data_IF_888219785951
#
_entry.id   IF_888219785951
#
_cell.length_a   1.000
_cell.length_b   1.000
_cell.length_c   1.000
_cell.angle_alpha   90.00
_cell.angle_beta   90.00
_cell.angle_gamma   90.00
#
_symmetry.space_group_name_H-M   'P 1'
#
loop_
_entity.id
_entity.type
_entity.pdbx_description
1 polymer ?
#
# COMPACT_ATOMS: atom_id res chain seq x y z
N UNK A 1 -16.21 -12.94 33.43
CA UNK A 1 -16.10 -11.80 33.65
C UNK A 1 -14.37 -12.60 33.37
N UNK A 2 -13.56 -12.13 31.99
CA UNK A 2 -12.44 -12.64 31.40
C UNK A 2 -12.37 -11.51 31.18
N UNK A 3 -10.49 -11.99 31.21
CA UNK A 3 -9.63 -10.77 31.52
C UNK A 3 -9.23 -9.75 29.97
N UNK A 4 -9.67 -8.58 29.81
CA UNK A 4 -9.46 -7.87 28.58
C UNK A 4 -7.74 -7.07 28.78
N UNK A 5 -6.99 -7.86 28.42
CA UNK A 5 -5.46 -7.75 28.80
C UNK A 5 -4.59 -7.67 27.68
N UNK A 6 -5.17 -7.53 26.74
CA UNK A 6 -4.23 -8.15 25.34
C UNK A 6 -4.10 -6.92 24.64
N UNK A 7 -2.67 -6.12 23.99
CA UNK A 7 -2.83 -5.26 23.36
C UNK A 7 -2.81 -5.63 21.91
N UNK A 8 -3.73 -4.66 21.23
CA UNK A 8 -3.37 -5.00 19.52
C UNK A 8 -2.44 -5.10 19.59
N UNK A 9 -1.39 -5.98 18.39
CA UNK A 9 -0.45 -5.55 17.70
C UNK A 9 -0.31 -4.69 16.93
N UNK A 10 1.07 -3.88 16.97
CA UNK A 10 1.01 -2.34 16.08
C UNK A 10 1.01 -2.31 14.60
N UNK A 11 -0.20 -2.27 13.65
CA UNK A 11 -0.38 -1.46 12.87
C UNK A 11 0.18 -0.53 12.14
N UNK A 12 1.98 -0.89 11.94
CA UNK A 12 2.17 0.78 10.89
C UNK A 12 1.46 1.32 10.22
N UNK A 13 0.81 2.85 10.59
CA UNK A 13 -0.04 3.40 9.79
C UNK A 13 0.33 3.75 8.52
N UNK A 14 -0.56 3.38 7.38
CA UNK A 14 -0.18 4.25 6.24
C UNK A 14 -1.91 4.12 5.44
N UNK A 15 -2.44 5.13 5.04
CA UNK A 15 -3.97 5.22 4.25
C UNK A 15 -3.58 4.74 3.02
N UNK A 16 -4.77 3.67 2.71
CA UNK A 16 -5.08 2.72 1.90
C UNK A 16 -6.38 3.43 0.52
N UNK A 17 -5.87 3.88 -0.25
CA UNK A 17 -7.14 4.10 -1.01
C UNK A 17 -7.70 2.62 -1.72
N UNK A 18 -8.87 2.00 -1.83
CA UNK A 18 -9.46 1.32 -2.61
C UNK A 18 -9.93 1.75 -3.49
N UNK A 19 -9.29 1.06 -4.63
CA UNK A 19 -10.68 1.15 -6.20
C UNK A 19 -10.56 -0.57 -6.83
N UNK A 20 -11.77 -1.28 -6.58
CA UNK A 20 -11.52 -2.45 -7.12
C UNK A 20 -12.74 -2.19 -8.97
N UNK A 21 -12.01 -2.21 -9.89
CA UNK A 21 -12.31 -1.83 -10.96
C UNK A 21 -12.99 -1.01 -11.75
N UNK A 22 -12.68 -0.28 -12.08
CA UNK A 22 -13.05 0.76 -12.86
C UNK A 22 -11.96 0.70 -14.21
N UNK A 23 -13.04 0.07 -15.57
CA UNK A 23 -12.28 0.07 -16.79
C UNK A 23 -12.15 1.67 -16.82
N UNK A 24 -10.98 1.86 -17.36
CA UNK A 24 -10.95 3.46 -17.79
C UNK A 24 -11.47 3.71 -19.16
N UNK A 25 -12.46 4.35 -19.33
CA UNK A 25 -13.10 5.12 -20.79
C UNK A 25 -12.21 6.09 -21.03
N UNK A 26 -11.64 6.20 -22.49
CA UNK A 26 -10.71 7.03 -23.19
C UNK A 26 -11.16 8.07 -23.30
N UNK A 27 -10.98 8.85 -22.49
CA UNK A 27 -11.70 10.39 -23.03
C UNK A 27 -10.96 11.25 -21.96
N UNK A 28 -9.54 12.29 -22.23
CA UNK A 28 -9.04 12.75 -20.92
C UNK A 28 -9.04 14.09 -20.73
N UNK A 29 -11.02 14.03 -20.89
CA UNK A 29 -11.01 16.03 -20.83
C UNK A 29 -13.16 15.46 -19.98
N UNK A 30 -12.98 14.73 -18.81
CA UNK A 30 -14.00 14.29 -18.40
C UNK A 30 -13.95 15.06 -17.22
N UNK A 31 -15.28 16.11 -16.33
CA UNK A 31 -15.78 16.31 -15.04
C UNK A 31 -15.74 15.06 -14.35
N UNK A 32 -15.10 14.64 -13.23
CA UNK A 32 -14.98 13.40 -12.41
C UNK A 32 -16.67 13.43 -11.92
N UNK A 33 -17.12 14.69 -11.43
CA UNK A 33 -18.72 14.34 -10.90
C UNK A 33 -19.87 13.56 -11.38
N UNK A 34 -19.71 13.74 -12.42
CA UNK A 34 -20.78 12.68 -13.10
C UNK A 34 -20.62 11.24 -13.54
N UNK A 35 -19.83 10.85 -12.72
CA UNK A 35 -19.67 9.02 -12.64
C UNK A 35 -20.47 8.92 -11.58
N UNK A 36 -21.52 9.08 -11.19
CA UNK A 36 -22.67 8.09 -9.60
C UNK A 36 -22.20 7.90 -8.76
N UNK A 37 -20.66 7.01 -8.60
CA UNK A 37 -19.90 5.99 -7.89
C UNK A 37 -19.35 7.20 -6.66
N UNK A 38 -19.69 7.69 -5.11
CA UNK A 38 -19.13 8.21 -4.38
C UNK A 38 -17.64 7.68 -3.86
N UNK A 39 -16.46 8.15 -4.29
CA UNK A 39 -15.45 7.70 -3.84
C UNK A 39 -15.28 8.24 -2.51
N UNK A 40 -15.01 7.09 -1.94
CA UNK A 40 -15.07 6.60 -0.04
C UNK A 40 -13.77 6.58 0.55
N UNK A 41 -13.10 7.27 1.37
CA UNK A 41 -11.88 7.09 2.24
C UNK A 41 -11.87 6.34 3.59
N UNK A 42 -11.30 5.58 3.25
CA UNK A 42 -11.26 4.92 4.76
C UNK A 42 -9.24 4.67 5.41
N UNK A 43 -9.23 4.42 6.97
CA UNK A 43 -8.13 4.77 7.46
C UNK A 43 -7.99 3.00 6.68
N UNK A 44 -6.90 2.59 6.60
CA UNK A 44 -6.60 1.36 6.05
C UNK A 44 -6.23 0.21 7.24
N UNK A 45 -6.61 0.64 8.75
CA UNK A 45 -6.48 -0.18 10.08
C UNK A 45 -8.07 -0.77 10.25
N UNK A 46 -8.64 0.30 10.20
CA UNK A 46 -10.40 0.32 10.33
C UNK A 46 -10.62 -0.94 8.85
N UNK A 47 -10.21 -0.54 7.54
CA UNK A 47 -10.62 -1.65 6.83
C UNK A 47 -10.31 -2.90 7.02
N UNK A 48 -8.57 -2.85 7.28
CA UNK A 48 -8.26 -4.34 7.59
C UNK A 48 -9.35 -4.98 8.24
N UNK A 49 -9.98 -4.26 9.60
CA UNK A 49 -10.40 -5.09 10.26
C UNK A 49 -11.57 -5.76 10.03
N UNK A 50 -11.98 -4.93 9.26
CA UNK A 50 -13.74 -4.93 8.83
C UNK A 50 -13.38 -6.12 7.90
N UNK A 51 -12.53 -6.19 6.79
CA UNK A 51 -12.16 -7.56 5.99
C UNK A 51 -12.11 -8.79 6.87
N UNK A 52 -11.07 -8.88 7.64
CA UNK A 52 -10.70 -9.54 8.95
C UNK A 52 -11.77 -10.28 9.31
N UNK A 53 -12.58 -10.21 9.98
CA UNK A 53 -13.82 -10.17 10.43
C UNK A 53 -14.93 -10.27 9.55
N UNK A 54 -15.33 -10.19 8.42
CA UNK A 54 -16.09 -11.20 7.78
C UNK A 54 -16.00 -12.31 7.37
N UNK A 55 -14.23 -12.43 7.41
CA UNK A 55 -13.89 -14.11 7.34
C UNK A 55 -14.23 -15.35 8.41
N UNK A 56 -14.69 -16.52 7.74
CA UNK A 56 -14.35 -17.51 8.89
C UNK A 56 -13.47 -17.62 9.85
N UNK A 57 -13.96 -17.88 11.19
CA UNK A 57 -12.71 -18.21 11.80
C UNK A 57 -11.39 -19.00 11.94
N UNK A 58 -10.59 -19.01 11.79
CA UNK A 58 -9.27 -19.48 11.24
C UNK A 58 -9.09 -19.27 9.99
N UNK A 59 -9.27 -19.06 9.57
CA UNK A 59 -8.97 -18.38 8.02
C UNK A 59 -7.49 -17.54 7.87
N UNK A 60 -7.56 -16.80 8.68
CA UNK A 60 -6.09 -16.02 8.79
C UNK A 60 -5.30 -16.72 10.05
N UNK A 61 -3.92 -16.98 9.44
CA UNK A 61 -2.90 -16.79 10.25
C UNK A 61 -1.95 -16.03 10.67
N UNK A 62 -1.88 -15.29 11.95
CA UNK A 62 -1.08 -14.30 12.27
C UNK A 62 0.64 -14.69 12.32
N UNK A 63 1.80 -14.06 12.18
CA UNK A 63 2.72 -14.01 12.96
C UNK A 63 3.80 -15.63 12.20
N UNK A 64 2.87 -15.69 10.83
CA UNK A 64 3.03 -16.51 9.63
C UNK A 64 4.48 -16.51 8.54
N UNK A 65 5.36 -15.92 9.00
CA UNK A 65 5.71 -15.36 7.98
C UNK A 65 6.37 -16.47 6.85
N UNK A 66 6.25 -16.42 5.39
CA UNK A 66 6.93 -17.21 4.20
C UNK A 66 8.15 -17.15 3.97
N UNK A 67 9.17 -18.25 4.46
CA UNK A 67 10.49 -18.35 4.36
C UNK A 67 11.25 -18.60 3.23
N UNK A 68 9.93 -19.85 2.32
CA UNK A 68 10.50 -20.55 0.97
C UNK A 68 9.01 -21.13 0.73
N UNK A 69 9.79 -21.47 -1.14
CA UNK A 69 8.55 -22.36 -1.40
C UNK A 69 9.30 -23.27 -2.00
N UNK A 70 8.88 -24.74 -2.18
CA UNK A 70 8.93 -25.64 -3.27
C UNK A 70 7.86 -26.08 -3.71
N UNK A 71 8.16 -26.95 -4.63
CA UNK A 71 7.22 -27.74 -5.00
C UNK A 71 7.57 -29.25 -5.23
N UNK A 72 6.37 -30.07 -4.83
CA UNK A 72 6.03 -31.48 -4.69
C UNK A 72 5.51 -31.95 -5.84
N UNK A 73 5.81 -33.22 -6.94
CA UNK A 73 5.74 -33.76 -8.18
C UNK A 73 5.88 -35.52 -7.82
N UNK A 74 4.20 -35.90 -7.33
CA UNK A 74 4.00 -37.37 -7.03
C UNK A 74 3.75 -37.87 -8.33
N UNK A 75 4.49 -38.74 -8.89
CA UNK A 75 3.85 -39.84 -10.10
C UNK A 75 2.48 -39.95 -10.38
N UNK A 76 1.86 -39.30 -11.53
CA UNK A 76 0.01 -39.70 -11.42
C UNK A 76 -0.18 -38.45 -10.35
N UNK A 77 -0.34 -37.56 -9.84
CA UNK A 77 -0.36 -36.25 -8.76
C UNK A 77 -0.34 -35.06 -9.69
N UNK A 78 -1.19 -33.85 -9.06
CA UNK A 78 -1.16 -32.69 -9.59
C UNK A 78 0.28 -32.30 -9.00
N UNK A 79 0.79 -30.92 -8.85
CA UNK A 79 1.61 -30.64 -8.81
C UNK A 79 1.66 -29.76 -7.16
N UNK A 80 2.32 -29.43 -6.13
CA UNK A 80 1.63 -29.04 -5.19
C UNK A 80 2.92 -28.52 -4.53
N UNK A 81 2.22 -26.82 -4.16
CA UNK A 81 2.88 -25.99 -3.74
C UNK A 81 3.47 -26.08 -2.39
N UNK A 82 4.48 -26.63 -1.62
CA UNK A 82 4.84 -26.78 -0.72
C UNK A 82 5.73 -25.33 0.46
N UNK A 83 5.21 -24.78 1.60
CA UNK A 83 5.31 -23.61 1.61
C UNK A 83 5.94 -24.05 3.23
N UNK A 84 7.29 -23.16 3.08
CA UNK A 84 7.97 -23.58 4.72
C UNK A 84 7.94 -21.44 5.67
N UNK A 85 7.18 -22.20 6.34
CA UNK A 85 7.93 -20.91 7.12
C UNK A 85 8.47 -20.80 8.23
N UNK A 86 9.23 -19.04 8.66
CA UNK A 86 9.62 -19.41 9.49
C UNK A 86 10.25 -19.69 10.70
N UNK A 87 8.64 -20.03 11.21
CA UNK A 87 8.72 -21.12 12.78
C UNK A 87 9.30 -22.57 12.53
N UNK A 88 9.79 -22.67 10.77
CA UNK A 88 9.30 -24.26 10.49
C UNK A 88 8.29 -24.71 10.00
N UNK A 89 6.94 -24.58 10.50
CA UNK A 89 5.72 -24.75 9.43
C UNK A 89 5.68 -25.37 8.36
N UNK A 90 5.45 -26.21 8.15
CA UNK A 90 5.10 -26.53 6.29
C UNK A 90 3.85 -26.56 5.97
N UNK A 91 3.28 -25.92 5.41
CA UNK A 91 1.45 -26.09 4.29
C UNK A 91 2.29 -26.63 3.14
N UNK A 92 1.20 -27.48 2.92
CA UNK A 92 1.16 -27.91 0.95
C UNK A 92 -0.66 -27.41 1.02
N UNK A 93 -0.27 -26.78 -0.33
CA UNK A 93 -1.71 -26.13 -1.19
C UNK A 93 -1.35 -26.65 -2.44
N UNK A 94 -2.74 -26.63 -3.36
CA UNK A 94 -2.68 -27.00 -4.74
C UNK A 94 -2.92 -25.71 -5.39
N UNK A 95 -3.34 -24.41 -4.30
CA UNK A 95 -3.11 -23.13 -5.14
C UNK A 95 -2.64 -22.03 -3.81
N UNK A 96 -1.91 -21.50 -4.86
CA UNK A 96 -1.00 -20.37 -4.12
C UNK A 96 -1.25 -18.76 -4.24
N UNK A 97 -1.75 -18.60 -3.63
CA UNK A 97 -1.60 -16.51 -4.45
C UNK A 97 -0.81 -15.68 -3.38
N UNK A 98 0.17 -15.15 -3.88
CA UNK A 98 1.05 -14.17 -3.48
C UNK A 98 0.50 -12.98 -3.05
N UNK A 99 0.59 -12.44 -2.12
CA UNK A 99 -0.24 -11.09 -1.72
C UNK A 99 0.48 -10.74 -0.33
N UNK A 100 1.84 -10.89 -0.69
CA UNK A 100 2.80 -10.33 0.11
C UNK A 100 4.07 -9.39 0.05
N UNK A 101 3.39 -8.65 -1.11
CA UNK A 101 4.04 -7.35 -0.94
C UNK A 101 4.94 -6.90 -2.43
N UNK A 102 5.61 -5.78 -1.84
CA UNK A 102 6.68 -5.51 -3.02
C UNK A 102 8.15 -6.48 -2.63
N UNK A 103 7.97 -7.03 -1.96
CA UNK A 103 9.28 -7.79 -1.46
C UNK A 103 9.10 -9.85 -0.99
N UNK A 104 8.12 -9.82 -1.94
CA UNK A 104 7.18 -10.93 -2.60
C UNK A 104 8.12 -11.87 -2.52
N UNK A 105 8.19 -13.00 -1.27
CA UNK A 105 9.10 -14.73 -1.05
C UNK A 105 7.77 -15.13 -3.39
N UNK A 106 6.88 -15.25 -3.04
CA UNK A 106 6.19 -15.53 -3.94
C UNK A 106 6.53 -15.14 -5.48
N UNK A 107 6.75 -13.70 -5.66
CA UNK A 107 7.57 -13.34 -6.70
C UNK A 107 8.73 -13.39 -7.18
N UNK A 108 9.43 -13.84 -6.02
CA UNK A 108 11.23 -14.20 -6.12
C UNK A 108 10.86 -15.68 -6.60
N UNK A 109 10.29 -16.51 -6.26
CA UNK A 109 10.07 -18.05 -6.50
C UNK A 109 9.53 -18.27 -8.03
N UNK A 110 8.59 -17.63 -8.29
CA UNK A 110 8.37 -17.34 -9.87
C UNK A 110 8.77 -16.39 -10.81
N UNK A 111 10.57 -16.47 -10.74
CA UNK A 111 11.53 -15.81 -11.07
C UNK A 111 11.07 -14.25 -11.43
N UNK A 112 10.50 -13.59 -11.42
CA UNK A 112 10.09 -11.84 -10.92
C UNK A 112 11.26 -11.34 -10.62
N UNK A 113 11.54 -10.27 -11.48
CA UNK A 113 12.49 -9.46 -11.44
C UNK A 113 12.41 -8.95 -9.58
N UNK A 114 13.46 -8.32 -9.41
CA UNK A 114 13.60 -7.45 -7.83
C UNK A 114 12.81 -6.50 -8.45
N UNK A 115 12.09 -5.12 -7.48
CA UNK A 115 11.75 -4.00 -8.06
C UNK A 115 12.17 -2.89 -7.92
N UNK A 116 12.55 -2.63 -9.26
CA UNK A 116 12.99 -1.46 -9.28
C UNK A 116 12.75 -0.13 -9.03
N UNK A 117 13.71 0.83 -8.70
CA UNK A 117 13.43 2.40 -7.76
C UNK A 117 12.98 3.24 -9.04
N UNK A 118 11.83 3.59 -9.11
CA UNK A 118 11.39 4.98 -9.81
C UNK A 118 12.09 6.61 -10.17
N UNK A 119 13.47 6.31 -8.86
CA UNK A 119 13.68 7.82 -9.04
C UNK A 119 12.90 8.72 -8.06
N UNK A 120 11.70 8.15 -7.44
CA UNK A 120 11.07 9.49 -6.76
C UNK A 120 10.63 8.84 -5.45
N UNK A 121 10.13 9.24 -4.19
CA UNK A 121 10.33 9.24 -3.14
C UNK A 121 8.42 9.93 -2.79
N UNK A 122 7.91 9.07 -2.08
CA UNK A 122 6.98 10.09 -1.51
C UNK A 122 6.86 10.17 0.09
N UNK A 123 6.93 11.37 0.71
CA UNK A 123 5.94 11.18 1.69
C UNK A 123 4.76 11.57 2.38
N UNK A 124 4.37 10.63 3.08
CA UNK A 124 2.83 10.38 3.55
C UNK A 124 2.04 11.08 4.70
N UNK A 125 1.27 11.97 5.50
CA UNK A 125 0.58 12.16 6.53
C UNK A 125 -0.61 12.01 7.10
N UNK A 126 -1.08 12.06 8.02
CA UNK A 126 -2.49 12.05 8.20
C UNK A 126 -2.71 13.55 9.67
N UNK A 127 -3.01 14.51 8.79
CA UNK A 127 -2.99 15.62 9.36
C UNK A 127 -4.91 15.37 10.94
N UNK A 128 -4.25 15.49 12.09
CA UNK A 128 -5.72 15.57 13.06
C UNK A 128 -6.15 17.16 13.33
N UNK A 129 -7.59 17.44 13.27
CA UNK A 129 -8.02 18.84 13.98
C UNK A 129 -9.24 18.28 14.46
N UNK A 130 -8.82 18.25 15.96
CA UNK A 130 -9.62 17.89 17.05
C UNK A 130 -11.48 18.32 17.23
N UNK A 131 -11.14 19.68 16.35
CA UNK A 131 -12.02 20.36 16.69
C UNK A 131 -12.68 20.78 15.28
N UNK A 132 -12.51 19.75 14.39
CA UNK A 132 -12.85 19.84 12.97
C UNK A 132 -12.30 20.76 12.03
N UNK A 133 -11.76 19.85 10.52
CA UNK A 133 -10.89 20.73 9.75
C UNK A 133 -12.00 21.98 9.06
N UNK A 134 -12.72 21.92 8.86
CA UNK A 134 -13.92 22.55 8.05
C UNK A 134 -13.41 23.11 6.12
N UNK A 135 -12.68 22.12 5.87
CA UNK A 135 -12.52 21.95 4.30
C UNK A 135 -13.36 21.26 3.61
N UNK A 136 -13.53 21.47 2.33
CA UNK A 136 -14.82 20.72 1.52
C UNK A 136 -14.09 19.19 1.45
N UNK A 137 -14.81 18.37 1.39
CA UNK A 137 -14.83 16.93 1.23
C UNK A 137 -14.39 16.73 -0.22
N UNK A 138 -13.03 17.50 -0.87
CA UNK A 138 -12.45 17.30 -2.26
C UNK A 138 -11.00 16.95 -2.29
N UNK A 139 -11.15 15.90 -3.36
CA UNK A 139 -9.12 15.42 -3.21
C UNK A 139 -8.47 17.00 -4.23
N UNK A 140 -7.88 17.48 -3.38
CA UNK A 140 -6.78 19.02 -4.22
C UNK A 140 -5.56 18.39 -4.22
N UNK A 141 -5.09 18.69 -5.50
CA UNK A 141 -3.90 18.52 -6.14
C UNK A 141 -2.90 19.99 -6.50
N UNK A 142 -1.85 19.94 -5.85
CA UNK A 142 -1.01 20.51 -6.38
C UNK A 142 0.36 20.47 -7.19
N UNK A 143 0.82 20.79 -8.29
CA UNK A 143 1.84 20.61 -9.22
C UNK A 143 2.97 21.68 -9.50
N UNK A 144 3.72 21.08 -8.62
CA UNK A 144 5.06 22.48 -9.07
C UNK A 144 6.20 22.41 -9.44
N UNK A 145 7.07 22.40 -9.87
CA UNK A 145 8.45 22.34 -9.96
C UNK A 145 9.28 21.03 -9.99
N UNK A 146 8.14 19.62 -10.51
CA UNK A 146 8.22 18.39 -10.20
C UNK A 146 7.64 17.36 -9.40
N UNK A 147 7.53 18.30 -7.89
CA UNK A 147 6.28 18.26 -7.32
C UNK A 147 4.92 17.36 -7.44
N UNK A 148 4.71 16.74 -6.92
CA UNK A 148 3.10 16.47 -6.66
C UNK A 148 2.53 16.21 -5.08
N UNK A 149 1.94 17.22 -5.33
CA UNK A 149 1.20 17.40 -4.12
C UNK A 149 -0.13 16.96 -3.83
N UNK A 150 -0.78 16.51 -2.68
CA UNK A 150 -2.56 16.57 -2.27
C UNK A 150 -2.95 16.07 -1.16
N UNK A 151 -3.89 16.56 -0.87
CA UNK A 151 -4.79 16.20 0.30
C UNK A 151 -6.22 15.68 0.60
N UNK A 152 -6.87 15.25 1.40
CA UNK A 152 -7.93 15.17 0.76
C UNK A 152 -8.50 14.72 2.24
N UNK A 153 -9.62 15.39 2.53
CA UNK A 153 -10.24 15.07 3.95
C UNK A 153 -10.77 13.90 4.16
N UNK A 154 -10.83 12.73 5.20
CA UNK A 154 -11.27 11.23 4.61
C UNK A 154 -12.02 11.03 6.17
N UNK A 155 -12.18 12.21 7.32
CA UNK A 155 -13.60 12.48 7.96
C UNK A 155 -13.32 13.60 8.56
N UNK A 156 -14.43 13.87 9.51
CA UNK A 156 -14.23 15.25 9.65
C UNK A 156 -13.39 16.31 10.30
N UNK A 157 -12.41 15.30 11.08
CA UNK A 157 -11.21 15.43 11.57
C UNK A 157 -10.27 15.20 11.05
N UNK A 158 -9.82 14.43 9.84
CA UNK A 158 -8.51 14.12 9.26
C UNK A 158 -8.38 13.87 8.10
N UNK A 159 -7.17 15.20 7.71
CA UNK A 159 -6.55 15.14 6.25
C UNK A 159 -5.50 14.36 5.85
N UNK A 160 -5.93 13.63 4.95
CA UNK A 160 -4.75 12.46 4.17
C UNK A 160 -3.80 13.89 3.68
N UNK A 161 -2.82 13.25 3.56
CA UNK A 161 -2.02 14.73 2.65
C UNK A 161 -0.80 13.29 2.42
N UNK A 162 -0.07 14.19 0.85
CA UNK A 162 1.06 13.61 0.23
C UNK A 162 1.84 14.04 -0.45
N UNK A 163 3.05 14.45 -0.59
CA UNK A 163 4.14 15.40 -1.03
C UNK A 163 5.13 13.84 -1.87
N UNK A 164 5.02 14.02 -3.38
CA UNK A 164 5.61 12.96 -4.69
C UNK A 164 7.00 14.43 -4.55
N UNK A 165 8.20 13.79 -4.50
CA UNK A 165 9.37 14.30 -5.04
C UNK A 165 10.65 13.14 -5.94
N UNK A 166 11.47 13.87 -5.97
CA UNK A 166 12.22 12.65 -6.60
C UNK A 166 13.00 12.32 -5.31
N UNK A 167 13.63 11.74 -5.40
CA UNK A 167 14.87 10.82 -4.22
C UNK A 167 16.19 12.22 -4.13
N UNK A 168 15.90 12.42 -2.69
CA UNK A 168 16.69 13.25 -2.37
C UNK A 168 17.75 12.61 -1.29
N UNK A 169 18.95 13.04 -0.98
CA UNK A 169 19.67 12.59 -0.07
C UNK A 169 19.49 12.95 1.54
N UNK A 170 18.16 13.88 1.76
CA UNK A 170 18.21 14.25 2.76
C UNK A 170 16.27 12.75 3.20
N UNK A 171 16.14 12.31 2.34
CA UNK A 171 15.01 11.27 3.05
C UNK A 171 16.34 9.80 3.91
N UNK A 172 17.48 9.98 3.07
CA UNK A 172 17.91 9.13 4.56
C UNK A 172 18.41 9.71 5.78
N UNK A 173 18.71 11.01 5.50
CA UNK A 173 18.73 11.80 6.71
C UNK A 173 17.98 12.05 7.82
N UNK A 174 16.43 12.00 7.17
CA UNK A 174 15.34 12.16 8.40
C UNK A 174 15.06 11.02 8.33
N UNK A 175 15.49 9.73 7.90
CA UNK A 175 15.42 8.25 8.09
C UNK A 175 13.76 8.00 8.55
N UNK A 176 13.33 7.81 9.71
CA UNK A 176 11.69 7.58 9.87
C UNK A 176 11.71 8.68 11.20
N UNK A 177 12.20 9.87 11.54
CA UNK A 177 12.32 11.16 12.53
C UNK A 177 11.26 11.73 11.85
N UNK A 178 9.78 11.95 12.58
CA UNK A 178 8.88 12.78 11.66
C UNK A 178 9.35 14.22 11.92
N UNK A 179 9.78 14.25 13.09
CA UNK A 179 10.03 15.72 13.15
C UNK A 179 11.10 16.60 11.79
N UNK A 180 12.25 16.03 11.37
CA UNK A 180 13.09 15.83 10.68
C UNK A 180 12.06 15.67 8.58
N UNK A 181 11.21 14.45 8.80
CA UNK A 181 10.22 14.83 7.56
C UNK A 181 9.30 15.78 7.36
N UNK A 182 8.75 16.11 8.33
CA UNK A 182 7.47 17.54 8.69
C UNK A 182 8.68 18.49 8.16
N UNK A 183 10.11 18.92 8.41
CA UNK A 183 10.68 20.24 8.43
C UNK A 183 10.91 20.03 6.95
N UNK A 184 11.91 18.92 6.62
CA UNK A 184 12.15 18.79 5.10
C UNK A 184 10.68 18.84 4.18
N UNK A 185 9.77 18.99 4.87
CA UNK A 185 8.13 19.21 3.59
C UNK A 185 8.00 20.80 4.00
N UNK A 186 7.78 21.13 4.92
CA UNK A 186 7.51 22.73 5.20
C UNK A 186 8.38 23.80 4.64
N UNK A 187 9.70 23.00 4.75
CA UNK A 187 10.79 24.75 4.79
C UNK A 187 11.33 24.54 3.85
N UNK A 188 11.49 23.26 2.64
CA UNK A 188 12.56 22.86 1.74
C UNK A 188 11.39 22.38 0.63
N UNK A 189 11.03 21.30 0.38
CA UNK A 189 10.36 20.84 -0.65
C UNK A 189 8.77 21.43 -0.81
N UNK A 190 8.06 21.75 -0.02
CA UNK A 190 7.01 22.72 0.70
C UNK A 190 6.78 24.42 0.08
N UNK A 191 7.81 24.62 -0.28
CA UNK A 191 8.02 26.25 0.28
C UNK A 191 7.38 27.13 -1.11
N UNK A 192 7.00 26.38 -2.33
CA UNK A 192 6.32 26.97 -3.04
C UNK A 192 4.69 25.99 -3.61
N UNK A 193 4.63 25.47 -2.06
CA UNK A 193 2.83 24.94 -1.53
C UNK A 193 2.12 26.07 -1.12
N UNK A 194 1.14 25.86 -1.30
CA UNK A 194 -0.01 26.92 -1.15
C UNK A 194 -0.09 26.79 0.94
N UNK A 195 -0.19 27.80 1.30
CA UNK A 195 -0.32 28.15 2.72
C UNK A 195 -1.25 27.37 3.37
N UNK A 196 -2.45 26.82 2.84
CA UNK A 196 -3.58 25.79 2.98
C UNK A 196 -2.62 24.30 3.37
N UNK A 197 -1.86 23.82 2.38
CA UNK A 197 -0.96 22.67 1.96
C UNK A 197 -0.28 22.27 3.20
N UNK A 198 0.71 23.80 3.47
CA UNK A 198 1.62 23.57 4.38
C UNK A 198 0.93 23.63 5.97
N UNK A 199 -0.05 23.89 6.57
CA UNK A 199 -0.77 24.08 7.05
C UNK A 199 -1.14 22.33 7.56
N UNK A 200 -1.85 21.96 6.72
CA UNK A 200 -1.97 20.93 6.99
C UNK A 200 -0.91 19.87 7.36
N UNK A 201 -0.24 20.16 6.88
CA UNK A 201 1.10 19.11 6.89
C UNK A 201 1.70 19.25 8.39
N UNK A 202 1.71 20.58 8.66
CA UNK A 202 1.91 21.29 9.99
C UNK A 202 1.02 20.51 11.31
N UNK A 203 0.03 20.40 11.05
CA UNK A 203 -0.99 19.13 11.17
C UNK A 203 -1.14 17.87 11.77
N UNK A 204 0.03 17.39 11.00
CA UNK A 204 0.42 16.00 11.21
C UNK A 204 0.51 15.13 12.67
N UNK A 205 -0.33 13.83 12.78
CA UNK A 205 0.33 13.13 13.53
C UNK A 205 1.41 12.47 13.27
N UNK A 206 2.66 12.72 14.22
CA UNK A 206 3.95 11.98 14.26
C UNK A 206 4.14 10.69 14.11
N UNK A 207 3.11 10.00 14.60
CA UNK A 207 3.06 8.34 14.56
C UNK A 207 2.34 7.79 12.90
N UNK A 208 1.86 8.62 12.25
CA UNK A 208 1.10 8.39 10.90
C UNK A 208 2.10 9.55 9.60
N UNK A 209 3.75 9.76 10.15
CA UNK A 209 4.02 10.19 8.82
C UNK A 209 5.19 9.58 8.37
N UNK A 210 5.36 8.89 7.19
CA UNK A 210 6.60 8.46 6.75
C UNK A 210 6.74 8.72 5.30
N UNK A 211 7.90 8.79 5.16
CA UNK A 211 9.01 8.76 3.51
C UNK A 211 9.08 7.84 2.77
N UNK A 212 8.92 7.31 1.90
CA UNK A 212 9.66 5.86 1.14
C UNK A 212 9.56 6.22 -0.19
N UNK A 213 10.40 5.15 -1.04
CA UNK A 213 10.75 5.10 -2.08
C UNK A 213 9.68 4.59 -2.47
N UNK A 214 9.25 5.49 -4.13
CA UNK A 214 8.17 4.70 -5.00
C UNK A 214 9.02 3.62 -5.77
N UNK A 215 8.98 2.24 -5.43
CA UNK A 215 9.03 0.55 -6.08
C UNK A 215 7.99 0.67 -7.28
N UNK A 216 8.50 0.15 -8.48
CA UNK A 216 7.93 -1.08 -9.31
C UNK A 216 8.61 -1.40 -10.09
N UNK A 217 7.65 -2.65 -10.79
CA UNK A 217 8.04 -3.86 -11.57
C UNK A 217 7.78 -3.24 -12.95
N UNK A 218 8.09 -3.50 -13.71
CA UNK A 218 8.13 -2.96 -15.23
C UNK A 218 7.15 -4.22 -15.70
N UNK A 219 5.76 -3.83 -16.50
CA UNK A 219 5.05 -4.56 -16.92
C UNK A 219 5.55 -6.21 -17.70
N UNK A 220 6.32 -5.49 -18.60
CA UNK A 220 7.01 -6.33 -19.53
C UNK A 220 7.73 -7.89 -18.45
N UNK A 221 8.33 -6.94 -17.33
CA UNK A 221 8.75 -8.74 -16.99
C UNK A 221 8.09 -9.61 -15.75
N UNK A 222 6.75 -8.68 -15.63
CA UNK A 222 5.78 -9.74 -15.44
C UNK A 222 5.27 -10.59 -16.31
N UNK A 223 4.76 -10.35 -17.22
CA UNK A 223 4.91 -11.03 -18.66
C UNK A 223 6.27 -11.96 -19.40
N UNK A 224 7.50 -12.03 -19.26
CA UNK A 224 8.28 -12.37 -19.28
C UNK A 224 8.81 -13.72 -18.55
N UNK A 225 8.73 -12.98 -17.07
CA UNK A 225 8.81 -14.41 -15.73
C UNK A 225 8.18 -15.12 -15.81
N UNK A 226 6.79 -15.02 -16.66
CA UNK A 226 6.02 -16.33 -16.76
C UNK A 226 6.24 -17.62 -17.88
N UNK A 227 7.37 -17.21 -18.62
CA UNK A 227 7.81 -18.12 -19.38
C UNK A 227 8.61 -19.35 -18.71
N UNK A 228 8.34 -19.47 -17.84
CA UNK A 228 8.71 -20.81 -17.25
C UNK A 228 7.58 -21.84 -17.58
N UNK A 229 7.24 -22.64 -17.96
CA UNK A 229 6.41 -24.19 -18.36
C UNK A 229 5.13 -23.93 -17.11
N UNK A 230 4.30 -23.31 -17.22
CA UNK A 230 2.91 -23.34 -17.37
C UNK A 230 1.94 -21.77 -17.72
N UNK A 231 1.63 -22.43 -19.69
CA UNK A 231 1.33 -21.21 -19.81
C UNK A 231 -0.56 -21.37 -19.40
N UNK A 232 -1.14 -20.21 -19.18
CA UNK A 232 -2.14 -19.82 -19.38
C UNK A 232 -2.27 -18.37 -19.54
N UNK A 233 -2.69 -17.55 -20.76
CA UNK A 233 -2.66 -16.28 -21.32
C UNK A 233 -4.12 -15.82 -20.35
N UNK A 234 -4.15 -14.34 -19.15
CA UNK A 234 -5.09 -13.55 -19.39
C UNK A 234 -5.03 -12.73 -17.85
N UNK A 235 -4.26 -12.02 -17.39
CA UNK A 235 -4.28 -11.24 -16.77
C UNK A 235 -3.85 -9.77 -17.06
N UNK A 236 -4.86 -8.57 -16.92
CA UNK A 236 -4.55 -7.27 -17.12
C UNK A 236 -3.99 -6.92 -15.67
N UNK A 237 -2.91 -6.29 -15.52
CA UNK A 237 -2.51 -5.75 -14.06
C UNK A 237 -2.88 -4.12 -14.28
N UNK A 238 -3.50 -3.38 -12.58
CA UNK A 238 -3.40 -2.25 -12.86
C UNK A 238 -2.65 -2.06 -11.89
N UNK A 239 -1.77 -1.14 -12.19
CA UNK A 239 -0.93 -0.16 -11.02
C UNK A 239 -0.95 -0.57 -9.88
N UNK A 240 -1.06 -1.51 -8.59
CA UNK A 240 -1.14 -1.75 -7.44
C UNK A 240 -0.69 -1.13 -6.79
N UNK A 241 -0.37 -0.27 -6.00
CA UNK A 241 0.90 0.00 -4.74
C UNK A 241 -0.25 -0.67 -3.68
N UNK A 242 0.73 -2.17 -3.85
CA UNK A 242 -0.14 -2.68 -2.86
C UNK A 242 0.56 -2.55 -1.02
N UNK A 243 -0.16 -2.79 -0.21
CA UNK A 243 -0.12 -3.10 0.86
C UNK A 243 -0.44 -4.60 1.71
N UNK A 244 0.38 -5.38 1.91
CA UNK A 244 0.76 -7.20 1.47
C UNK A 244 -0.91 -7.76 2.81
N UNK A 245 -1.79 -8.61 2.07
CA UNK A 245 -2.44 -9.03 2.76
C UNK A 245 -2.09 -10.72 2.49
N UNK A 246 -1.54 -11.77 3.05
CA UNK A 246 -0.99 -13.37 2.77
C UNK A 246 -2.85 -13.76 3.42
N UNK A 247 -3.28 -13.73 2.22
CA UNK A 247 -4.60 -15.21 2.44
C UNK A 247 -4.40 -16.34 2.06
N UNK A 248 -4.39 -17.43 3.29
CA UNK A 248 -3.80 -18.99 2.47
C UNK A 248 -5.40 -19.03 2.23
N UNK A 249 -5.97 -19.59 1.08
CA UNK A 249 -7.17 -20.58 1.17
C UNK A 249 -6.74 -22.22 1.39
N UNK A 250 -7.41 -22.69 2.25
CA UNK A 250 -7.31 -23.98 2.48
C UNK A 250 -7.96 -24.28 1.79
#
# INVERSE_FOLDING_TARGET
MADRGGKAPAWTSAAAAVDVDAEIPGDNSGDWSDAGVPLCWAQKQALLEVLAEELPPGTIRFSSKLASIATEKAQGSPEIAVLRLDDGTVIRSKVLIGCDGVHSVVSQWLGLSEPASSGRSAVRGLAVYPDGHGLKKELRQFLSEGLRAGMVPISDTDVYWFLVNNTIPAEKEAGTDPAKILREVTDNLGRLMPAEYLDVARHSDSDNLSWAPLLYRAPWAILRGALGDAAHPNLNPPCVSGSSITILAS
#
